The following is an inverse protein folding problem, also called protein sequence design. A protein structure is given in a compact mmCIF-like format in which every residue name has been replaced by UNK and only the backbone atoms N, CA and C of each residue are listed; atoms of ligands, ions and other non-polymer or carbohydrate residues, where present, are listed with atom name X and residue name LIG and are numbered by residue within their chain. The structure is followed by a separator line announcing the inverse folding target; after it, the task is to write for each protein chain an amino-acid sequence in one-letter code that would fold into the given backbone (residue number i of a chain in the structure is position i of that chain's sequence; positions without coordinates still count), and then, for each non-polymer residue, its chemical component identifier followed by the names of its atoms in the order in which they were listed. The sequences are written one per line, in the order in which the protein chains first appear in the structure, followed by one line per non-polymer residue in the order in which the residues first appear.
data_IF_242125277191
#
_entry.id   IF_242125277191
#
_cell.length_a   1.000
_cell.length_b   1.000
_cell.length_c   1.000
_cell.angle_alpha   90.00
_cell.angle_beta   90.00
_cell.angle_gamma   90.00
#
_symmetry.space_group_name_H-M   'P 1'
#
loop_
_entity.id
_entity.type
_entity.pdbx_description
1 polymer ?
#
# COMPACT_ATOMS: atom_id res chain seq x y z
N UNK A 1 -0.99 20.09 -14.65
CA UNK A 1 -0.86 20.85 -13.84
C UNK A 1 -0.21 20.70 -12.48
N UNK A 2 0.50 20.55 -11.91
CA UNK A 2 0.96 19.60 -10.43
C UNK A 2 0.89 20.41 -9.53
N UNK A 3 -0.04 20.52 -8.41
CA UNK A 3 -0.69 21.16 -7.09
C UNK A 3 0.45 21.47 -6.59
N UNK A 4 0.72 22.49 -6.15
CA UNK A 4 1.53 22.87 -4.97
C UNK A 4 2.00 22.38 -3.94
N UNK A 5 2.93 22.43 -3.32
CA UNK A 5 2.53 21.88 -1.69
C UNK A 5 1.75 23.29 -0.74
N UNK A 6 1.83 24.70 -1.25
CA UNK A 6 1.23 25.49 -0.91
C UNK A 6 -0.38 25.12 -1.46
N UNK A 7 -0.70 24.61 -2.46
CA UNK A 7 -2.06 24.67 -2.88
C UNK A 7 -2.53 22.81 -1.87
N UNK A 8 -1.85 22.42 -1.92
CA UNK A 8 -2.36 21.31 -0.67
C UNK A 8 -2.71 21.52 0.95
N UNK A 9 -1.59 22.77 1.17
CA UNK A 9 -1.99 23.10 2.30
C UNK A 9 -2.93 23.66 2.68
N UNK A 10 -3.33 25.20 1.76
CA UNK A 10 -4.94 25.41 1.62
C UNK A 10 -5.74 25.01 1.71
N UNK A 11 -6.08 23.66 0.89
CA UNK A 11 -6.99 22.70 0.72
C UNK A 11 -7.06 22.08 2.21
N UNK A 12 -6.12 21.88 3.25
CA UNK A 12 -6.18 21.41 4.39
C UNK A 12 -6.22 22.24 5.55
N UNK A 13 -5.90 23.82 5.27
CA UNK A 13 -5.78 24.92 6.07
C UNK A 13 -7.18 24.98 7.07
N UNK A 14 -7.19 25.38 8.49
CA UNK A 14 -8.41 25.41 9.43
C UNK A 14 -7.71 26.76 9.94
N UNK A 15 -8.83 27.63 9.96
CA UNK A 15 -8.40 29.03 10.71
C UNK A 15 -9.39 28.93 12.46
N UNK A 16 -8.35 28.73 13.14
CA UNK A 16 -8.28 28.74 14.50
C UNK A 16 -9.10 29.90 15.10
N UNK A 17 -10.45 30.47 15.39
CA UNK A 17 -11.00 31.64 16.03
C UNK A 17 -10.68 31.20 17.82
N UNK A 18 -10.15 32.18 18.66
CA UNK A 18 -9.85 32.53 19.84
C UNK A 18 -11.74 32.32 20.79
N UNK A 19 -12.16 31.07 21.11
CA UNK A 19 -13.67 31.53 21.64
C UNK A 19 -13.55 29.85 22.40
N UNK A 20 -14.42 29.61 23.00
CA UNK A 20 -14.87 28.68 24.04
C UNK A 20 -15.89 27.47 23.47
N UNK A 21 -15.67 26.63 22.54
CA UNK A 21 -16.46 25.72 21.68
C UNK A 21 -16.79 25.05 22.85
N UNK A 22 -18.87 24.37 22.08
CA UNK A 22 -19.49 23.40 23.05
C UNK A 22 -18.47 22.17 22.87
N UNK A 23 -18.73 20.82 24.25
CA UNK A 23 -18.56 19.60 23.91
C UNK A 23 -18.86 19.14 22.54
N UNK A 24 -19.93 19.36 22.35
CA UNK A 24 -20.42 18.81 20.90
C UNK A 24 -19.91 19.55 19.38
N UNK A 25 -19.44 20.91 19.52
CA UNK A 25 -18.72 21.24 18.48
C UNK A 25 -17.56 20.72 18.35
N UNK A 26 -17.00 20.53 19.27
CA UNK A 26 -15.29 19.90 19.26
C UNK A 26 -15.46 18.51 19.11
N UNK A 27 -16.60 17.84 19.24
CA UNK A 27 -16.28 16.31 18.94
C UNK A 27 -16.99 16.48 17.48
N UNK A 28 -17.35 17.40 16.84
CA UNK A 28 -18.14 17.49 15.19
C UNK A 28 -17.04 17.86 14.28
N UNK A 29 -16.13 18.70 14.95
CA UNK A 29 -15.27 19.17 14.03
C UNK A 29 -13.67 18.23 14.27
N UNK A 30 -13.95 17.44 15.53
CA UNK A 30 -12.52 15.63 15.42
C UNK A 30 -13.34 15.03 14.58
N UNK A 31 -14.31 14.72 14.21
CA UNK A 31 -14.93 13.70 13.35
C UNK A 31 -15.04 14.52 11.92
N UNK A 32 -14.94 15.33 11.56
CA UNK A 32 -14.40 15.78 10.52
C UNK A 32 -13.12 15.70 10.17
N UNK A 33 -12.16 16.48 10.70
CA UNK A 33 -10.62 16.18 11.06
C UNK A 33 -10.62 14.55 10.77
N UNK A 34 -11.13 13.60 11.41
CA UNK A 34 -10.30 12.72 11.48
C UNK A 34 -10.91 11.65 10.19
N UNK A 35 -12.17 11.93 9.73
CA UNK A 35 -12.59 11.96 8.06
C UNK A 35 -11.68 12.28 6.84
N UNK A 36 -11.14 13.46 7.28
CA UNK A 36 -10.54 13.91 6.18
C UNK A 36 -9.03 13.77 5.93
N UNK A 37 -8.50 13.48 7.51
CA UNK A 37 -7.27 12.91 6.93
C UNK A 37 -7.37 11.47 7.72
N UNK A 38 -7.91 10.55 7.25
CA UNK A 38 -7.63 9.21 7.45
C UNK A 38 -7.34 9.04 6.23
N UNK A 39 -6.58 8.14 6.22
CA UNK A 39 -5.32 7.87 4.58
C UNK A 39 -5.96 6.47 3.99
N UNK A 40 -6.27 7.02 2.57
CA UNK A 40 -6.78 5.77 1.90
C UNK A 40 -5.86 4.34 2.18
N UNK A 41 -6.79 3.47 2.49
CA UNK A 41 -6.13 2.22 2.91
C UNK A 41 -5.19 2.24 1.70
N UNK A 42 -3.73 1.63 1.83
CA UNK A 42 -2.52 1.42 0.82
C UNK A 42 -3.12 0.22 0.18
N UNK A 43 -3.29 0.46 -1.40
CA UNK A 43 -3.03 -1.01 -2.02
C UNK A 43 -2.39 -2.15 -1.41
N UNK A 44 -3.19 -3.32 -1.25
CA UNK A 44 -2.66 -4.38 -0.52
C UNK A 44 -1.19 -4.87 -1.81
N UNK A 45 -0.09 -5.80 -1.71
CA UNK A 45 1.03 -5.56 -1.84
C UNK A 45 0.69 -6.83 -2.84
N UNK A 46 1.19 -6.87 -4.39
CA UNK A 46 1.16 -7.86 -5.40
C UNK A 46 1.65 -8.76 -4.80
N UNK A 47 1.05 -10.25 -5.45
CA UNK A 47 1.04 -11.59 -5.04
C UNK A 47 2.67 -12.03 -5.11
N UNK A 48 3.09 -12.70 -4.30
CA UNK A 48 4.01 -13.21 -4.92
C UNK A 48 4.68 -14.56 -6.25
N UNK A 49 5.16 -13.79 -6.82
CA UNK A 49 5.59 -14.80 -7.90
C UNK A 49 5.22 -16.33 -7.82
N UNK A 50 4.89 -17.28 -8.71
CA UNK A 50 4.61 -18.51 -8.11
C UNK A 50 6.33 -19.20 -8.63
N UNK A 51 6.52 -20.03 -7.70
CA UNK A 51 7.67 -20.20 -7.71
C UNK A 51 7.59 -21.02 -9.19
N UNK A 52 8.89 -20.86 -10.00
CA UNK A 52 9.31 -21.46 -11.18
C UNK A 52 9.70 -23.00 -11.03
N UNK A 53 8.49 -23.49 -10.50
CA UNK A 53 9.19 -25.46 -10.72
C UNK A 53 9.60 -25.52 -11.99
N UNK A 54 10.91 -26.22 -11.98
CA UNK A 54 11.77 -26.53 -12.97
C UNK A 54 11.72 -27.89 -12.66
N UNK A 55 10.89 -28.61 -13.69
CA UNK A 55 10.73 -30.03 -14.09
C UNK A 55 11.89 -30.92 -14.51
N UNK A 56 12.23 -31.84 -14.02
CA UNK A 56 13.57 -32.53 -14.11
C UNK A 56 13.47 -33.14 -15.50
N UNK A 57 12.39 -33.29 -16.00
CA UNK A 57 11.87 -34.25 -17.22
C UNK A 57 13.07 -34.32 -18.13
N UNK A 58 13.68 -33.03 -18.59
CA UNK A 58 14.74 -33.12 -19.79
C UNK A 58 16.27 -33.11 -19.22
N UNK A 59 16.64 -33.47 -18.17
CA UNK A 59 18.20 -33.88 -18.14
C UNK A 59 18.33 -35.24 -18.27
N UNK A 60 18.70 -35.45 -20.00
CA UNK A 60 19.47 -36.26 -20.87
C UNK A 60 18.35 -37.32 -21.03
N UNK A 61 18.61 -37.37 -22.88
CA UNK A 61 18.34 -38.88 -23.30
C UNK A 61 18.89 -40.00 -23.19
N UNK A 62 18.97 -41.26 -22.72
CA UNK A 62 19.53 -42.30 -22.54
C UNK A 62 20.52 -42.36 -23.26
N UNK A 63 21.99 -42.02 -22.34
CA UNK A 63 23.07 -42.29 -23.25
C UNK A 63 24.36 -43.81 -23.57
N UNK A 64 23.94 -44.24 -22.60
CA UNK A 64 24.92 -46.23 -22.46
C UNK A 64 23.90 -46.69 -21.73
N UNK A 65 24.34 -48.34 -21.55
CA UNK A 65 23.93 -48.88 -21.01
C UNK A 65 24.85 -48.89 -19.46
N UNK A 66 26.05 -48.45 -19.75
CA UNK A 66 27.21 -48.15 -18.22
C UNK A 66 26.80 -47.10 -17.55
N UNK A 67 26.02 -46.12 -17.85
CA UNK A 67 25.52 -44.93 -17.22
C UNK A 67 25.10 -45.28 -15.56
N UNK A 68 24.87 -46.84 -15.27
CA UNK A 68 24.37 -47.27 -13.77
C UNK A 68 25.83 -47.91 -13.23
N UNK A 69 27.06 -47.08 -12.62
CA UNK A 69 27.72 -47.86 -12.32
C UNK A 69 28.25 -46.65 -10.85
N UNK A 70 28.37 -47.03 -9.89
CA UNK A 70 28.28 -46.45 -8.35
C UNK A 70 29.13 -45.54 -8.43
#
# INVERSE_FOLDING_TARGET
MTPTPADLLAATSVRVLRGTPSPEELAAFTAVLTLRLTPAPDPAPPPPAPAARTRPDRTRPYTSPRAWHI
#
